data_IF_869662036376
#
_entry.id   IF_869662036376
#
_cell.length_a   1.000
_cell.length_b   1.000
_cell.length_c   1.000
_cell.angle_alpha   90.00
_cell.angle_beta   90.00
_cell.angle_gamma   90.00
#
_symmetry.space_group_name_H-M   'P 1'
#
loop_
_entity.id
_entity.type
_entity.pdbx_description
1 polymer ?
#
# COMPACT_ATOMS: atom_id res chain seq x y z
N UNK A 1 -3.94 -5.71 17.04
CA UNK A 1 -4.89 -5.76 17.87
C UNK A 1 -5.12 -7.49 16.55
N UNK A 2 -5.21 -8.43 17.42
CA UNK A 2 -4.77 -9.95 16.36
C UNK A 2 -6.97 -10.50 16.68
N UNK A 3 -7.13 -10.60 15.32
CA UNK A 3 -8.94 -11.37 15.28
C UNK A 3 -8.52 -12.85 15.88
N UNK A 4 -9.66 -13.35 16.20
CA UNK A 4 -9.82 -14.69 16.73
C UNK A 4 -9.64 -15.59 15.73
N UNK A 5 -9.00 -16.71 16.37
CA UNK A 5 -8.57 -17.83 14.87
C UNK A 5 -9.42 -18.55 14.42
N UNK A 6 -10.66 -18.48 14.72
CA UNK A 6 -12.21 -19.14 13.29
C UNK A 6 -12.48 -17.55 13.01
N UNK A 7 -11.72 -16.38 12.77
CA UNK A 7 -12.58 -15.37 12.42
C UNK A 7 -12.77 -15.22 10.70
N UNK A 8 -14.19 -15.44 10.48
CA UNK A 8 -14.25 -15.64 8.64
C UNK A 8 -14.39 -13.80 7.87
N UNK A 9 -13.52 -13.66 6.91
CA UNK A 9 -14.05 -12.30 6.12
C UNK A 9 -14.93 -12.61 5.35
N UNK A 10 -16.21 -11.56 5.52
CA UNK A 10 -17.08 -11.83 4.84
C UNK A 10 -16.58 -11.87 3.29
N UNK A 11 -17.35 -12.88 2.65
CA UNK A 11 -16.92 -13.01 1.04
C UNK A 11 -17.21 -12.23 0.37
N UNK A 12 -17.63 -11.06 0.04
CA UNK A 12 -18.05 -9.60 -0.30
C UNK A 12 -17.59 -8.24 0.20
N UNK A 13 -16.63 -8.94 1.10
CA UNK A 13 -15.72 -7.51 1.49
C UNK A 13 -15.13 -6.43 0.45
N UNK A 14 -15.59 -5.33 0.35
CA UNK A 14 -15.29 -4.36 -0.91
C UNK A 14 -14.00 -3.30 0.26
N UNK A 15 -14.58 -2.55 1.12
CA UNK A 15 -13.59 -2.34 2.55
C UNK A 15 -13.17 -2.94 3.26
N UNK A 16 -11.51 -2.72 3.24
CA UNK A 16 -11.31 -3.01 4.87
C UNK A 16 -10.43 -1.52 5.31
N UNK A 17 -10.75 -1.78 7.09
CA UNK A 17 -9.56 -0.26 7.50
C UNK A 17 -9.50 -1.41 8.72
N UNK A 18 -8.08 -1.42 8.84
CA UNK A 18 -7.33 -2.24 9.99
C UNK A 18 -5.89 -1.78 10.28
N UNK A 19 -6.08 -0.79 11.72
CA UNK A 19 -4.98 0.02 11.84
C UNK A 19 -3.98 -0.95 12.57
N UNK A 20 -2.47 -0.83 12.97
CA UNK A 20 -1.67 -1.43 13.29
C UNK A 20 -1.45 -3.23 13.34
N UNK A 21 -1.97 -3.34 12.01
CA UNK A 21 -1.70 -4.59 11.56
C UNK A 21 -0.29 -5.26 11.57
N UNK A 22 0.22 -6.08 11.87
CA UNK A 22 1.93 -7.20 11.84
C UNK A 22 1.86 -7.85 10.20
N UNK A 23 0.67 -8.58 10.29
CA UNK A 23 0.69 -9.44 8.77
C UNK A 23 -1.23 -9.62 8.49
N UNK A 24 -1.21 -9.50 7.46
CA UNK A 24 -2.71 -10.45 6.81
C UNK A 24 -2.53 -11.47 7.39
N UNK A 25 -3.58 -12.04 8.00
CA UNK A 25 -4.25 -13.73 8.34
C UNK A 25 -3.81 -14.00 6.62
N UNK A 26 -3.64 -15.57 7.10
CA UNK A 26 -4.17 -16.37 5.95
C UNK A 26 -5.38 -17.04 5.69
N UNK A 27 -6.24 -16.32 5.90
CA UNK A 27 -7.32 -16.98 5.60
C UNK A 27 -8.18 -15.68 5.32
N UNK A 28 -7.49 -14.73 4.83
CA UNK A 28 -8.00 -13.26 4.23
C UNK A 28 -7.79 -13.64 2.44
N UNK A 29 -8.75 -13.52 2.15
CA UNK A 29 -8.73 -13.62 0.32
C UNK A 29 -9.69 -11.78 -0.60
N UNK A 30 -8.61 -10.99 -0.09
CA UNK A 30 -9.17 -9.88 -0.89
C UNK A 30 -9.85 -9.81 -2.11
N UNK A 31 -10.14 -10.45 -2.89
CA UNK A 31 -10.07 -10.63 -4.57
C UNK A 31 -11.32 -9.52 -4.40
N UNK A 32 -12.18 -9.31 -3.98
CA UNK A 32 -12.92 -8.65 -4.28
C UNK A 32 -13.05 -7.10 -3.25
N UNK A 33 -11.66 -6.88 -2.78
CA UNK A 33 -11.34 -5.55 -2.36
C UNK A 33 -11.35 -4.49 -3.24
N UNK A 34 -11.65 -3.33 -2.72
CA UNK A 34 -11.37 -1.94 -3.81
C UNK A 34 -11.01 -0.85 -2.96
N UNK A 35 -10.63 -1.23 -1.68
CA UNK A 35 -10.16 -0.20 -1.23
C UNK A 35 -9.57 -0.62 0.05
N UNK A 36 -7.87 -0.97 0.75
CA UNK A 36 -7.82 -1.28 2.45
C UNK A 36 -7.05 0.21 2.63
N UNK A 37 -7.28 -0.03 3.87
CA UNK A 37 -6.60 1.20 4.94
C UNK A 37 -6.07 0.19 5.96
N UNK A 38 -4.46 -0.10 5.70
CA UNK A 38 -3.67 -0.06 6.69
C UNK A 38 -2.82 1.00 7.41
N UNK A 39 -3.22 2.25 7.64
CA UNK A 39 -2.50 3.23 8.69
C UNK A 39 -1.79 2.11 10.12
N UNK A 40 -0.33 3.16 9.86
CA UNK A 40 0.37 2.47 11.08
C UNK A 40 0.60 0.69 11.30
N UNK A 41 0.47 0.24 10.02
CA UNK A 41 0.86 -1.17 9.69
C UNK A 41 1.82 -1.46 9.31
N UNK A 42 2.73 -2.60 9.78
CA UNK A 42 4.08 -3.32 9.55
C UNK A 42 3.88 -4.20 8.75
N UNK A 43 3.16 -3.87 7.49
CA UNK A 43 2.99 -5.58 6.38
C UNK A 43 4.18 -5.59 5.18
N UNK A 44 4.60 -7.18 4.88
CA UNK A 44 5.43 -7.02 4.21
C UNK A 44 4.72 -7.80 2.66
N UNK A 45 3.43 -7.61 3.09
CA UNK A 45 3.15 -8.26 1.48
C UNK A 45 1.60 -7.55 1.15
N UNK A 46 1.28 -7.02 0.30
CA UNK A 46 -0.30 -6.64 -0.17
C UNK A 46 -0.74 -7.33 -0.85
N UNK A 47 -1.91 -7.58 -0.92
CA UNK A 47 -3.11 -8.38 -1.82
C UNK A 47 -2.68 -7.61 -3.40
N UNK A 48 -3.98 -8.22 -4.14
CA UNK A 48 -4.61 -8.44 -5.53
C UNK A 48 -5.53 -7.45 -5.85
N UNK A 49 -5.49 -6.35 -6.32
CA UNK A 49 -6.74 -6.48 -6.56
C UNK A 49 -7.37 -5.01 -5.98
N UNK A 50 -7.01 -3.83 -5.27
CA UNK A 50 -7.00 -3.01 -4.80
C UNK A 50 -7.08 -1.66 -5.84
N UNK A 51 -8.01 -0.64 -5.69
CA UNK A 51 -8.08 0.49 -6.29
C UNK A 51 -7.34 1.34 -5.99
N UNK A 52 -7.91 1.31 -4.14
CA UNK A 52 -6.99 2.60 -3.13
C UNK A 52 -6.33 1.65 -1.92
N UNK A 53 -5.21 2.25 -1.75
CA UNK A 53 -4.48 1.68 -1.00
C UNK A 53 -3.64 2.80 0.29
N UNK A 54 -3.96 2.57 1.26
CA UNK A 54 -3.80 3.95 2.49
C UNK A 54 -3.02 2.86 3.22
N UNK A 55 -1.33 3.11 3.38
CA UNK A 55 -0.58 2.54 4.25
C UNK A 55 0.23 3.99 4.79
N UNK A 56 -0.43 5.10 4.92
CA UNK A 56 0.04 6.18 6.07
C UNK A 56 0.47 5.85 6.91
N UNK A 57 1.26 6.27 8.12
CA UNK A 57 2.11 6.15 9.33
C UNK A 57 2.65 5.01 9.52
N UNK A 58 3.30 4.47 8.54
CA UNK A 58 3.85 3.32 8.20
C UNK A 58 5.15 2.97 9.11
N UNK A 59 5.55 2.60 10.42
CA UNK A 59 6.85 2.81 10.77
C UNK A 59 8.23 1.94 10.05
N UNK A 60 7.34 0.82 10.11
CA UNK A 60 8.51 -0.12 9.82
C UNK A 60 8.07 -1.01 8.26
N UNK A 61 7.72 -0.43 7.46
CA UNK A 61 7.69 -0.90 5.89
C UNK A 61 8.97 -1.01 5.32
N UNK A 62 9.59 -2.65 5.54
CA UNK A 62 10.68 -3.36 5.23
C UNK A 62 10.54 -3.35 3.77
N UNK A 63 9.49 -3.76 3.29
CA UNK A 63 9.32 -3.48 1.61
C UNK A 63 8.15 -3.52 1.02
N UNK A 64 7.76 -2.51 0.28
CA UNK A 64 6.89 -2.20 -0.96
C UNK A 64 6.92 -3.37 -1.98
N UNK A 65 5.35 -4.01 -1.74
CA UNK A 65 5.25 -4.95 -2.71
C UNK A 65 5.14 -4.61 -3.99
N UNK A 66 5.78 -5.76 -4.91
CA UNK A 66 5.72 -5.27 -5.98
C UNK A 66 4.10 -4.90 -7.04
N UNK A 67 4.30 -3.95 -7.05
CA UNK A 67 2.98 -3.19 -8.26
C UNK A 67 2.56 -3.83 -9.31
N UNK A 68 3.21 -4.73 -9.93
CA UNK A 68 3.25 -5.25 -10.65
C UNK A 68 1.70 -6.30 -11.38
N UNK A 69 1.52 -6.65 -9.89
CA UNK A 69 -0.03 -7.41 -9.98
C UNK A 69 -0.78 -6.65 -9.72
N UNK A 70 -1.12 -5.20 -9.68
CA UNK A 70 -2.34 -4.40 -9.22
C UNK A 70 -2.20 -3.47 -10.53
N UNK A 71 -2.85 -3.71 -11.53
CA UNK A 71 -3.24 -2.70 -13.05
C UNK A 71 -4.41 -1.86 -12.56
N UNK A 72 -5.03 -1.97 -11.36
CA UNK A 72 -6.10 -1.33 -11.08
C UNK A 72 -6.20 -0.07 -10.16
N UNK A 73 -5.04 -0.06 -9.35
CA UNK A 73 -4.48 1.02 -8.34
C UNK A 73 -4.74 2.45 -9.25
N UNK A 74 -5.45 2.91 -8.43
CA UNK A 74 -6.06 4.31 -8.84
C UNK A 74 -5.32 5.63 -7.62
N UNK A 75 -5.00 5.33 -6.79
CA UNK A 75 -4.52 5.88 -5.20
C UNK A 75 -3.87 4.89 -4.16
N UNK A 76 -2.36 5.31 -4.07
CA UNK A 76 -1.47 5.31 -3.27
C UNK A 76 -1.44 6.09 -2.36
N UNK A 77 -1.21 5.89 -0.89
CA UNK A 77 -1.10 6.78 0.16
C UNK A 77 -0.01 6.41 1.11
N UNK A 78 1.26 7.45 0.78
CA UNK A 78 2.44 6.79 1.84
C UNK A 78 2.83 8.21 2.81
N UNK A 79 1.93 9.06 2.86
CA UNK A 79 2.02 9.91 3.90
C UNK A 79 2.58 9.47 5.26
N UNK A 80 3.51 10.24 5.87
CA UNK A 80 4.33 9.64 7.16
C UNK A 80 5.04 8.42 7.55
N UNK A 81 5.22 7.51 5.92
CA UNK A 81 5.69 6.37 6.04
C UNK A 81 7.42 6.40 6.40
N UNK A 82 7.61 5.73 7.81
CA UNK A 82 8.71 5.69 8.13
C UNK A 82 9.87 4.35 7.28
N UNK A 83 9.92 4.70 5.87
CA UNK A 83 10.73 3.77 5.46
C UNK A 83 12.37 3.48 5.86
N UNK A 84 12.64 2.90 6.57
CA UNK A 84 13.33 2.92 8.17
C UNK A 84 14.05 1.44 8.23
N UNK A 85 15.45 1.77 8.80
CA UNK A 85 16.44 0.64 8.52
C UNK A 85 16.90 -0.42 7.29
N UNK A 86 16.06 -0.58 6.18
CA UNK A 86 16.15 -1.38 5.15
C UNK A 86 16.24 -0.98 4.34
N UNK A 87 16.58 0.89 4.01
CA UNK A 87 16.61 1.59 2.91
C UNK A 87 15.75 1.52 1.22
N UNK A 88 14.42 1.98 1.90
CA UNK A 88 13.40 1.72 0.61
C UNK A 88 13.32 3.17 0.67
N UNK A 89 14.68 4.03 0.06
CA UNK A 89 14.99 5.33 -0.48
C UNK A 89 13.94 5.82 -1.91
N UNK A 90 13.77 4.26 -2.60
CA UNK A 90 13.04 4.29 -3.73
C UNK A 90 11.53 3.68 -3.87
N UNK A 91 10.81 4.28 -4.61
CA UNK A 91 9.62 2.99 -4.89
C UNK A 91 10.22 1.35 -5.69
N UNK A 92 9.74 0.83 -5.80
CA UNK A 92 10.11 -0.25 -6.58
C UNK A 92 9.55 -0.31 -8.60
N UNK A 93 10.82 -0.62 -9.09
CA UNK A 93 10.48 -0.23 -10.59
C UNK A 93 9.37 -0.79 -10.93
N UNK A 94 8.38 -1.55 -10.10
CA UNK A 94 6.99 -2.21 -10.72
C UNK A 94 5.88 -1.23 -10.75
N UNK A 95 6.03 0.21 -10.09
CA UNK A 95 5.37 1.39 -10.03
C UNK A 95 5.12 1.95 -11.70
N UNK A 96 6.27 1.47 -12.63
CA UNK A 96 5.86 1.98 -13.63
C UNK A 96 5.19 0.88 -14.76
N UNK A 97 4.46 -0.16 -13.44
CA UNK A 97 3.02 -1.01 -14.22
C UNK A 97 1.56 -0.48 -13.86
N UNK A 98 1.86 0.41 -12.98
CA UNK A 98 0.47 0.98 -12.43
C UNK A 98 0.07 1.81 -13.69
N UNK A 99 -0.90 1.23 -14.62
CA UNK A 99 -1.03 2.27 -15.86
C UNK A 99 -2.25 3.03 -15.22
N UNK A 100 -3.21 2.57 -14.14
CA UNK A 100 -4.12 3.43 -13.67
C UNK A 100 -3.86 4.48 -12.47
N UNK A 101 -2.52 4.42 -12.22
CA UNK A 101 -2.74 5.38 -10.75
C UNK A 101 -2.30 6.53 -11.31
N UNK A 102 -3.94 7.30 -10.53
CA UNK A 102 -3.91 8.69 -10.85
C UNK A 102 -3.61 9.73 -9.58
N UNK A 103 -3.57 9.29 -8.48
CA UNK A 103 -2.58 9.99 -7.11
C UNK A 103 -1.73 9.21 -6.97
N UNK A 104 -0.34 10.09 -6.01
CA UNK A 104 0.08 9.18 -5.43
C UNK A 104 0.62 10.53 -4.27
N UNK A 105 0.24 9.92 -2.96
CA UNK A 105 0.76 10.51 -1.78
C UNK A 105 2.15 10.23 -1.17
N UNK A 106 3.05 11.57 -0.76
CA UNK A 106 4.43 10.90 -0.30
C UNK A 106 4.91 11.84 0.92
N UNK A 107 3.81 12.75 1.10
CA UNK A 107 4.13 13.79 1.98
C UNK A 107 4.99 13.02 3.44
N UNK A 108 6.33 14.21 3.92
CA UNK A 108 6.84 13.60 5.02
C UNK A 108 7.63 12.15 4.91
N UNK A 109 7.15 11.55 4.11
CA UNK A 109 8.13 10.75 3.59
C UNK A 109 10.22 10.63 3.88
N UNK A 110 10.84 11.43 4.96
CA UNK A 110 11.91 11.71 5.40
C UNK A 110 13.06 10.78 4.80
N UNK A 111 13.16 10.01 4.26
CA UNK A 111 14.05 9.02 3.84
C UNK A 111 13.93 8.36 2.47
N UNK A 112 13.01 9.15 1.70
CA UNK A 112 12.48 9.10 -0.28
C UNK A 112 13.67 9.59 -0.61
N UNK A 113 14.60 9.07 -1.62
CA UNK A 113 15.43 9.99 -2.12
C UNK A 113 15.32 9.99 -3.50
N UNK A 114 14.76 9.26 -3.61
CA UNK A 114 15.05 8.94 -5.62
C UNK A 114 12.99 8.53 -5.79
N UNK A 115 12.75 9.33 -7.03
CA UNK A 115 11.42 9.35 -7.58
C UNK A 115 12.10 8.26 -8.86
N UNK A 116 10.34 7.68 -8.93
CA UNK A 116 10.99 6.33 -10.01
C UNK A 116 10.54 7.32 -11.46
N UNK A 117 11.10 6.99 -12.28
CA UNK A 117 10.59 7.20 -13.89
C UNK A 117 8.98 6.98 -14.17
N UNK A 118 8.31 7.62 -13.29
CA UNK A 118 6.56 6.97 -14.29
C UNK A 118 6.20 7.87 -15.59
N UNK A 119 6.55 7.23 -16.30
CA UNK A 119 6.08 7.63 -17.90
C UNK A 119 4.78 7.03 -18.14
N UNK A 120 3.81 7.28 -17.26
CA UNK A 120 2.50 7.29 -17.89
C UNK A 120 1.20 8.29 -17.12
N UNK A 121 0.00 8.22 -17.10
CA UNK A 121 -1.01 9.34 -17.43
C UNK A 121 -1.03 9.67 -15.44
N UNK A 122 -0.24 10.26 -14.75
CA UNK A 122 -0.31 10.22 -13.26
C UNK A 122 -0.79 11.96 -13.39
N UNK A 123 -1.92 12.12 -12.70
CA UNK A 123 -2.67 13.16 -12.94
C UNK A 123 -2.61 13.85 -11.59
N UNK A 124 -2.15 13.67 -10.69
CA UNK A 124 -1.84 13.97 -9.23
C UNK A 124 -0.67 13.27 -8.34
N UNK A 125 0.44 14.83 -7.84
CA UNK A 125 1.38 14.06 -7.61
C UNK A 125 1.81 15.08 -6.10
N UNK A 126 1.45 14.67 -4.94
CA UNK A 126 1.54 15.64 -3.66
C UNK A 126 2.67 15.29 -3.36
N UNK A 127 3.95 16.20 -2.68
CA UNK A 127 5.32 16.20 -2.29
C UNK A 127 5.43 17.45 -1.45
N UNK A 128 5.36 17.09 -0.30
CA UNK A 128 5.38 18.78 0.54
C UNK A 128 6.26 18.24 1.81
#
# INVERSE_FOLDING_TARGET
>A
MSLPKDFEFPPNLNYLHWEGLVSLPSNFHGEKLVAINLKSSNIKELLKGEKFIDLSNSQQLIKIPKFSRMPKLEKLNLEDTWLSDSGIKELPTSIECLEALEVLLLDNCSNFEKFPEIQKNMENLWLI
#
